data_IF_929222246261
#
_entry.id   IF_929222246261
#
_cell.length_a   1.000
_cell.length_b   1.000
_cell.length_c   1.000
_cell.angle_alpha   90.00
_cell.angle_beta   90.00
_cell.angle_gamma   90.00
#
_symmetry.space_group_name_H-M   'P 1'
#
loop_
_entity.id
_entity.type
_entity.pdbx_description
1 polymer ?
#
# COMPACT_ATOMS: atom_id res chain seq x y z
N UNK A 1 29.32 -16.56 -2.47
CA UNK A 1 28.29 -17.39 -1.11
C UNK A 1 26.95 -17.32 -1.59
N UNK A 2 26.45 -17.91 -1.49
CA UNK A 2 24.80 -18.28 -1.89
C UNK A 2 24.11 -17.96 -0.53
N UNK A 3 23.76 -16.40 -0.48
CA UNK A 3 22.87 -16.16 0.44
C UNK A 3 21.67 -16.81 0.93
N UNK A 4 21.18 -17.36 2.19
CA UNK A 4 19.87 -18.11 2.33
C UNK A 4 18.46 -17.30 1.64
N UNK A 5 17.55 -17.77 1.31
CA UNK A 5 16.79 -17.48 -0.06
C UNK A 5 15.48 -16.94 1.37
N UNK A 6 15.76 -16.83 2.06
CA UNK A 6 14.85 -16.55 3.55
C UNK A 6 15.15 -16.08 4.47
N UNK A 7 16.40 -15.70 4.57
CA UNK A 7 17.31 -14.66 6.01
C UNK A 7 16.65 -13.75 5.66
N UNK A 8 16.02 -12.93 4.64
CA UNK A 8 15.09 -11.56 4.99
C UNK A 8 13.32 -11.79 5.18
N UNK A 9 12.69 -13.32 6.10
CA UNK A 9 11.54 -13.61 6.31
C UNK A 9 11.89 -13.11 8.06
N UNK A 10 12.58 -13.02 8.75
CA UNK A 10 12.87 -13.06 10.05
C UNK A 10 12.81 -11.59 10.13
N UNK A 11 12.08 -11.02 10.90
CA UNK A 11 11.27 -9.67 11.53
C UNK A 11 12.47 -8.77 12.13
N UNK A 12 13.76 -9.08 11.29
CA UNK A 12 14.89 -8.12 12.07
C UNK A 12 14.88 -6.77 11.49
N UNK A 13 14.91 -5.61 12.12
CA UNK A 13 14.70 -4.08 11.91
C UNK A 13 16.00 -3.68 11.03
N UNK A 14 16.92 -4.96 10.12
CA UNK A 14 18.37 -4.41 9.19
C UNK A 14 18.09 -4.99 8.21
N UNK A 15 16.97 -5.66 7.85
CA UNK A 15 16.82 -6.22 6.37
C UNK A 15 16.19 -5.25 5.06
N UNK A 16 16.54 -5.39 4.00
CA UNK A 16 15.88 -5.02 2.99
C UNK A 16 14.29 -4.84 2.88
N UNK A 17 13.70 -6.02 3.35
CA UNK A 17 12.28 -6.04 3.58
C UNK A 17 11.72 -5.27 4.37
N UNK A 18 12.55 -4.54 5.83
CA UNK A 18 12.22 -3.72 6.98
C UNK A 18 12.42 -1.88 5.72
N UNK A 19 13.41 -2.18 5.39
CA UNK A 19 13.09 -0.44 4.39
C UNK A 19 12.57 -0.70 3.22
N UNK A 20 11.69 -1.45 2.26
CA UNK A 20 10.72 -1.58 1.35
C UNK A 20 9.69 -1.44 2.07
N UNK A 21 9.50 -1.63 3.37
CA UNK A 21 8.13 -1.02 4.21
C UNK A 21 8.24 0.32 4.21
N UNK A 22 9.31 0.88 4.55
CA UNK A 22 9.52 2.82 4.62
C UNK A 22 9.27 3.15 3.25
N UNK A 23 9.45 2.93 2.16
CA UNK A 23 9.10 2.86 0.65
C UNK A 23 7.92 3.21 0.53
N UNK A 24 6.82 2.83 0.99
CA UNK A 24 5.60 2.74 1.09
C UNK A 24 4.76 3.47 2.03
N UNK A 25 3.40 4.53 1.78
CA UNK A 25 2.68 4.75 3.03
C UNK A 25 1.61 4.22 2.86
N UNK A 26 0.72 3.73 3.88
CA UNK A 26 -0.63 3.33 4.23
C UNK A 26 -1.68 4.68 4.56
N UNK A 27 -2.41 4.63 3.74
CA UNK A 27 -3.33 6.12 4.04
C UNK A 27 -5.11 5.67 4.33
N UNK A 28 -5.80 6.18 5.11
CA UNK A 28 -6.91 6.27 5.33
C UNK A 28 -7.70 6.46 4.17
N UNK A 29 -9.28 5.55 4.40
CA UNK A 29 -10.08 6.26 3.51
C UNK A 29 -10.56 7.62 4.31
N UNK A 30 -10.78 8.91 3.20
CA UNK A 30 -10.81 10.12 3.79
C UNK A 30 -12.11 10.58 2.68
N UNK A 31 -12.84 11.78 3.70
CA UNK A 31 -13.70 12.35 2.61
C UNK A 31 -13.42 13.03 1.18
N UNK A 32 -13.84 12.66 0.28
CA UNK A 32 -12.86 13.40 -1.36
C UNK A 32 -12.47 11.98 -1.82
N UNK A 33 -11.96 11.28 -1.69
CA UNK A 33 -11.60 9.30 -2.21
C UNK A 33 -12.62 9.34 -3.20
N UNK A 34 -13.78 9.13 -2.97
CA UNK A 34 -14.81 8.82 -3.74
C UNK A 34 -15.09 9.83 -5.06
N UNK A 35 -14.68 10.78 -4.80
CA UNK A 35 -14.66 11.75 -5.73
C UNK A 35 -13.67 11.84 -7.24
N UNK A 36 -12.56 11.71 -5.97
CA UNK A 36 -11.13 11.35 -7.04
C UNK A 36 -11.45 10.48 -7.66
N UNK A 37 -11.72 8.53 -7.32
CA UNK A 37 -11.85 7.88 -8.00
C UNK A 37 -13.40 7.87 -9.30
N UNK A 38 -14.14 8.71 -8.74
CA UNK A 38 -15.55 9.27 -9.74
C UNK A 38 -14.87 9.95 -10.96
N UNK A 39 -13.80 10.95 -10.56
CA UNK A 39 -13.43 11.87 -11.51
C UNK A 39 -12.27 10.73 -12.47
N UNK A 40 -11.39 10.09 -11.86
CA UNK A 40 -10.41 8.91 -12.79
C UNK A 40 -11.25 7.96 -13.87
N UNK A 41 -12.80 7.07 -13.32
CA UNK A 41 -13.52 6.61 -14.00
C UNK A 41 -13.99 7.53 -15.04
N UNK A 42 -14.42 8.53 -14.59
CA UNK A 42 -14.61 9.54 -16.37
C UNK A 42 -13.50 10.02 -17.24
N UNK A 43 -12.62 10.06 -16.59
CA UNK A 43 -11.40 10.01 -17.61
C UNK A 43 -10.59 9.51 -18.41
N UNK A 44 -10.61 7.71 -17.47
CA UNK A 44 -10.71 6.83 -18.65
C UNK A 44 -11.82 6.29 -19.86
N UNK A 45 -13.50 6.68 -18.89
CA UNK A 45 -14.26 6.59 -20.20
C UNK A 45 -14.43 7.70 -21.25
N UNK A 46 -13.92 8.93 -20.20
CA UNK A 46 -13.90 9.91 -21.60
C UNK A 46 -12.69 9.18 -22.89
N UNK A 47 -11.48 9.49 -22.37
CA UNK A 47 -10.16 8.94 -23.13
C UNK A 47 -11.00 7.67 -23.89
N UNK A 48 -11.17 6.07 -23.73
CA UNK A 48 -12.07 5.67 -24.90
C UNK A 48 -12.97 6.03 -25.48
N UNK A 49 -14.01 6.60 -25.26
CA UNK A 49 -14.78 8.01 -26.49
C UNK A 49 -14.15 8.68 -27.20
N UNK A 50 -13.14 8.91 -27.09
CA UNK A 50 -12.00 9.69 -28.03
C UNK A 50 -11.21 9.10 -28.66
N UNK A 51 -10.75 7.77 -28.55
CA UNK A 51 -9.96 6.69 -29.03
C UNK A 51 -10.91 6.13 -30.39
N UNK A 52 -12.09 6.46 -30.71
CA UNK A 52 -12.82 5.73 -31.65
C UNK A 52 -13.07 7.03 -32.98
N UNK A 53 -12.69 7.86 -32.72
CA UNK A 53 -12.24 9.47 -33.14
C UNK A 53 -11.39 9.85 -33.23
N UNK A 54 -9.99 10.02 -32.63
CA UNK A 54 -9.05 10.61 -32.37
C UNK A 54 -8.02 9.57 -33.62
N UNK A 55 -7.15 10.65 -34.22
CA UNK A 55 -5.87 10.68 -34.68
C UNK A 55 -4.60 9.96 -33.91
N UNK A 56 -3.95 9.52 -34.20
CA UNK A 56 -2.95 8.97 -33.94
C UNK A 56 -2.12 9.46 -32.65
N UNK A 57 -1.22 11.07 -33.04
CA UNK A 57 -0.71 12.02 -32.92
C UNK A 57 -1.41 12.21 -31.41
N UNK A 58 -2.89 12.29 -31.19
CA UNK A 58 -3.71 13.16 -30.91
C UNK A 58 -4.03 11.32 -29.46
N UNK A 59 -4.07 10.28 -29.73
CA UNK A 59 -3.71 9.39 -28.62
C UNK A 59 -2.69 9.50 -27.87
N UNK A 60 -1.48 9.55 -28.43
CA UNK A 60 -0.30 9.98 -27.81
C UNK A 60 -0.13 10.64 -26.81
N UNK A 61 -0.93 12.06 -27.25
CA UNK A 61 -0.89 12.79 -26.29
C UNK A 61 -1.69 12.63 -25.00
N UNK A 62 -2.98 12.08 -25.38
CA UNK A 62 -3.72 11.25 -24.44
C UNK A 62 -3.28 10.19 -23.30
N UNK A 63 -2.27 9.48 -23.68
CA UNK A 63 -1.81 8.40 -22.99
C UNK A 63 -1.30 8.82 -21.44
N UNK A 64 -0.72 10.04 -21.21
CA UNK A 64 -0.54 10.50 -20.78
C UNK A 64 -1.51 10.89 -19.59
N UNK A 65 -2.33 11.76 -19.55
CA UNK A 65 -3.74 11.78 -18.83
C UNK A 65 -3.86 10.28 -18.29
N UNK A 66 -4.09 9.40 -19.11
CA UNK A 66 -5.04 8.23 -19.38
C UNK A 66 -3.99 7.39 -17.97
N UNK A 67 -2.55 7.29 -18.48
CA UNK A 67 -1.90 7.13 -17.38
C UNK A 67 -1.79 7.20 -15.90
N UNK A 68 -2.15 8.31 -15.64
CA UNK A 68 -1.92 9.26 -14.12
C UNK A 68 -3.70 8.64 -13.89
N UNK A 69 -4.67 8.78 -14.70
CA UNK A 69 -5.97 8.26 -13.95
C UNK A 69 -5.90 6.87 -13.62
N UNK A 70 -5.48 5.94 -14.25
CA UNK A 70 -5.54 4.35 -13.71
C UNK A 70 -4.65 4.41 -12.84
N UNK A 71 -3.65 4.75 -12.66
CA UNK A 71 -2.61 5.11 -11.37
C UNK A 71 -3.22 5.20 -10.14
N UNK A 72 -3.94 6.69 -10.12
CA UNK A 72 -4.60 7.27 -9.34
C UNK A 72 -5.45 6.20 -9.05
N UNK A 73 -6.27 5.18 -10.07
CA UNK A 73 -7.41 4.52 -9.49
C UNK A 73 -6.94 3.51 -8.44
N UNK A 74 -5.96 2.78 -9.41
CA UNK A 74 -5.21 1.80 -8.63
C UNK A 74 -4.59 1.81 -7.61
N UNK A 75 -4.03 3.28 -7.27
CA UNK A 75 -3.66 3.69 -5.77
C UNK A 75 -4.83 3.70 -4.72
N UNK A 76 -5.74 4.13 -5.05
CA UNK A 76 -7.00 4.33 -4.16
C UNK A 76 -7.66 2.89 -3.68
N UNK A 77 -7.41 2.27 -4.83
CA UNK A 77 -8.36 1.00 -4.33
C UNK A 77 -7.31 -0.02 -3.36
N UNK A 78 -5.94 0.29 -3.56
CA UNK A 78 -4.62 -0.59 -2.78
C UNK A 78 -4.89 0.09 -1.40
N UNK A 79 -4.82 1.30 -1.03
CA UNK A 79 -4.77 2.17 -0.36
C UNK A 79 -2.97 2.39 0.13
N UNK A 80 -2.39 2.02 -1.05
CA UNK A 80 -1.36 1.95 -0.31
C UNK A 80 -0.29 3.17 -1.87
N UNK A 81 0.57 3.63 -1.27
CA UNK A 81 1.18 5.12 -2.03
C UNK A 81 2.74 4.66 -1.82
N UNK A 82 3.27 4.69 -2.89
CA UNK A 82 5.06 4.68 -2.68
C UNK A 82 5.55 6.30 -2.82
N UNK A 83 6.46 6.54 -1.77
CA UNK A 83 7.11 7.71 -1.57
C UNK A 83 7.82 8.46 -2.75
N UNK A 84 8.57 7.65 -3.49
CA UNK A 84 9.60 7.54 -5.03
C UNK A 84 9.22 6.75 -5.52
N UNK A 85 8.58 6.72 -6.63
CA UNK A 85 8.53 5.54 -7.62
C UNK A 85 7.75 5.60 -8.93
N UNK A 86 6.82 6.18 -9.01
CA UNK A 86 6.02 6.50 -10.07
C UNK A 86 6.49 7.96 -11.02
N UNK A 87 6.66 7.24 -12.21
CA UNK A 87 7.53 7.60 -13.19
C UNK A 87 6.54 9.57 -13.73
N UNK A 88 6.76 10.43 -13.86
CA UNK A 88 6.02 11.27 -13.95
C UNK A 88 4.74 11.68 -13.47
N UNK A 89 4.43 11.06 -12.36
CA UNK A 89 2.98 11.48 -12.11
C UNK A 89 2.90 12.89 -11.21
N UNK A 90 1.63 13.20 -10.83
CA UNK A 90 1.79 14.46 -10.03
C UNK A 90 2.22 14.81 -8.74
N UNK A 91 2.91 15.54 -8.03
CA UNK A 91 3.53 15.61 -6.84
C UNK A 91 2.38 15.99 -6.33
N UNK A 92 1.34 16.49 -6.73
CA UNK A 92 0.44 17.28 -5.82
C UNK A 92 -1.09 16.18 -5.05
N UNK A 93 -1.07 15.13 -5.71
CA UNK A 93 -2.19 13.76 -5.53
C UNK A 93 -1.10 13.29 -4.61
N UNK A 94 0.02 13.15 -4.57
CA UNK A 94 1.24 12.46 -3.39
C UNK A 94 0.82 13.13 -1.89
N UNK A 95 0.75 14.55 -2.44
CA UNK A 95 1.03 15.06 -1.27
C UNK A 95 -0.67 15.01 -0.46
N UNK A 96 -1.42 15.21 -1.45
CA UNK A 96 -3.26 15.01 -0.82
C UNK A 96 -2.97 13.86 -0.23
N UNK A 97 -2.46 12.75 -0.51
CA UNK A 97 -2.34 11.24 -0.10
C UNK A 97 -1.76 11.59 0.87
N UNK A 98 -0.76 11.80 1.10
CA UNK A 98 0.48 11.79 2.30
C UNK A 98 -0.34 12.36 3.68
N UNK A 99 -0.83 13.52 3.47
CA UNK A 99 -2.12 14.01 4.21
C UNK A 99 -2.56 13.32 5.14
N UNK A 100 -3.48 12.20 4.65
CA UNK A 100 -4.33 11.60 5.31
C UNK A 100 -3.18 10.47 5.22
N UNK A 101 -1.53 10.03 5.62
CA UNK A 101 -1.34 9.34 5.84
C UNK A 101 -1.51 8.19 7.12
N UNK A 102 -1.48 6.92 6.88
CA UNK A 102 -1.79 6.26 8.60
C UNK A 102 -0.39 6.39 9.76
N UNK A 103 -0.04 6.91 10.64
CA UNK A 103 0.70 6.98 11.69
C UNK A 103 0.85 5.52 11.90
N UNK A 104 2.28 5.25 11.60
CA UNK A 104 2.42 3.42 11.91
C UNK A 104 3.44 3.80 12.84
N UNK A 105 2.92 3.99 13.85
CA UNK A 105 4.40 3.51 14.85
C UNK A 105 5.05 2.42 14.64
N UNK A 106 6.40 2.71 14.67
CA UNK A 106 6.84 1.30 14.43
C UNK A 106 7.32 0.65 15.55
N UNK A 107 7.23 1.07 17.02
CA UNK A 107 6.98 0.32 17.95
C UNK A 107 5.87 -0.48 18.41
N UNK A 108 4.80 -0.57 17.88
CA UNK A 108 3.61 -1.01 17.70
C UNK A 108 3.17 -2.39 17.60
N UNK A 109 4.85 -3.43 17.23
CA UNK A 109 4.85 -4.81 16.45
C UNK A 109 4.66 -5.65 18.16
N UNK A 110 4.83 -4.62 19.54
CA UNK A 110 4.46 -5.52 20.38
C UNK A 110 2.81 -6.34 20.73
N UNK A 111 1.72 -6.09 19.94
CA UNK A 111 0.40 -6.39 19.80
C UNK A 111 0.49 -7.57 19.31
N UNK A 112 1.84 -8.38 18.55
CA UNK A 112 1.77 -9.54 17.96
C UNK A 112 2.51 -9.97 18.73
N UNK A 113 3.62 -9.84 19.12
CA UNK A 113 4.48 -10.85 20.25
C UNK A 113 3.19 -10.92 21.45
N UNK A 114 2.88 -9.91 21.87
CA UNK A 114 1.51 -10.31 23.14
C UNK A 114 0.95 -10.95 22.89
N UNK A 115 0.33 -11.44 21.39
CA UNK A 115 -0.57 -12.13 21.03
C UNK A 115 -0.10 -13.19 21.34
N UNK A 116 0.98 -13.95 21.07
CA UNK A 116 2.17 -15.25 20.79
C UNK A 116 2.08 -15.46 22.18
N UNK A 117 2.86 -14.50 23.03
CA UNK A 117 2.88 -14.72 24.48
C UNK A 117 1.39 -15.04 25.57
N UNK A 118 0.28 -14.48 24.92
CA UNK A 118 -0.76 -15.21 25.76
C UNK A 118 -1.44 -16.65 25.17
N UNK A 119 -0.96 -17.10 23.43
CA UNK A 119 -1.32 -18.13 23.39
C UNK A 119 -0.22 -19.18 24.10
N UNK A 120 1.09 -19.19 24.52
CA UNK A 120 2.00 -19.47 25.23
C UNK A 120 1.70 -20.11 26.67
N UNK A 121 1.29 -18.74 27.18
CA UNK A 121 0.82 -18.57 28.81
C UNK A 121 -0.68 -19.75 28.90
N UNK A 122 -1.46 -20.00 27.98
CA UNK A 122 -2.19 -20.87 28.05
C UNK A 122 -2.40 -22.02 28.06
N UNK A 123 -1.20 -22.40 27.16
CA UNK A 123 -0.59 -23.48 26.67
C UNK A 123 0.02 -23.98 28.29
N UNK A 124 0.94 -23.56 28.82
CA UNK A 124 1.44 -23.92 29.94
C UNK A 124 0.27 -23.72 31.00
N UNK A 125 -0.80 -22.68 31.10
CA UNK A 125 -1.55 -23.23 32.33
C UNK A 125 -1.95 -24.43 32.19
N UNK A 126 -2.98 -24.40 30.82
CA UNK A 126 -3.72 -26.30 30.46
C UNK A 126 -2.58 -27.32 30.83
N UNK A 127 -0.99 -27.39 30.53
CA UNK A 127 -0.01 -28.38 30.64
C UNK A 127 0.09 -28.97 32.58
N UNK A 128 -0.06 -27.30 32.81
CA UNK A 128 0.29 -27.54 34.69
C UNK A 128 -0.50 -28.20 35.32
N UNK A 129 -2.01 -27.77 34.77
CA UNK A 129 -3.22 -28.71 35.62
C UNK A 129 -3.56 -29.96 35.25
N UNK A 130 -3.03 -30.32 33.88
CA UNK A 130 -2.94 -31.97 33.64
C UNK A 130 -2.30 -32.85 34.78
N UNK A 131 -1.47 -31.77 35.25
CA UNK A 131 -0.31 -33.48 36.32
C UNK A 131 -0.59 -33.08 37.31
N UNK A 132 -1.77 -32.51 38.02
CA UNK A 132 -2.13 -32.48 39.57
C UNK A 132 -3.32 -33.72 39.73
N UNK A 133 -3.93 -34.50 38.72
CA UNK A 133 -4.61 -35.39 39.26
C UNK A 133 -4.02 -36.59 39.04
#
# INVERSE_FOLDING_TARGET
>A
MREFKYQNESGSKKGNWFFNRFDYFEFYGFEGMATMQFHSVIMCIAYMLVLAYADIWLVLLLLWPLYVAVVTLFLLQQKRCKYRGYFLFPKRIIQSLKAHQKEVDPFDFDSIASLENVHLSKGFAQHKYNHRK
#
